data_IF_025255971443
#
_entry.id   IF_025255971443
#
_cell.length_a   1.000
_cell.length_b   1.000
_cell.length_c   1.000
_cell.angle_alpha   90.00
_cell.angle_beta   90.00
_cell.angle_gamma   90.00
#
_symmetry.space_group_name_H-M   'P 1'
#
loop_
_entity.id
_entity.type
_entity.pdbx_description
1 polymer ?
#
# COMPACT_ATOMS: atom_id res chain seq x y z
N UNK A 1 -49.54 -4.86 10.70
CA UNK A 1 -49.76 -3.38 11.85
C UNK A 1 -49.58 -3.84 13.19
N UNK A 2 -47.76 -4.13 13.70
CA UNK A 2 -47.73 -4.36 15.18
C UNK A 2 -46.87 -3.20 15.34
N UNK A 3 -47.47 -2.27 16.46
CA UNK A 3 -46.40 -0.87 16.88
C UNK A 3 -45.55 -1.45 17.59
N UNK A 4 -44.03 -1.22 17.90
CA UNK A 4 -43.20 -1.17 18.68
C UNK A 4 -42.55 0.36 19.15
N UNK A 5 -43.04 0.32 20.35
CA UNK A 5 -42.51 2.11 21.23
C UNK A 5 -41.47 2.11 21.34
N UNK A 6 -40.82 3.04 21.15
CA UNK A 6 -39.36 4.01 21.41
C UNK A 6 -39.16 3.32 22.91
N UNK A 7 -37.74 3.56 23.36
CA UNK A 7 -37.15 3.37 24.41
C UNK A 7 -36.14 4.10 23.90
N UNK A 8 -35.96 5.69 24.99
CA UNK A 8 -34.72 6.58 25.10
C UNK A 8 -34.22 6.77 26.58
N UNK A 9 -32.81 5.97 26.65
CA UNK A 9 -32.07 6.26 27.83
C UNK A 9 -31.27 7.73 27.33
N UNK A 10 -31.47 8.23 28.16
CA UNK A 10 -30.21 9.57 28.30
C UNK A 10 -29.66 9.45 29.73
N UNK A 11 -28.56 9.41 30.02
CA UNK A 11 -27.63 9.50 30.70
C UNK A 11 -26.22 10.61 30.99
N UNK A 12 -26.95 11.47 31.74
CA UNK A 12 -26.30 12.62 31.73
C UNK A 12 -25.78 12.10 33.17
N UNK A 13 -24.29 12.92 33.24
CA UNK A 13 -23.91 13.27 34.54
C UNK A 13 -22.52 13.70 34.88
N UNK A 14 -22.66 15.11 34.90
CA UNK A 14 -21.48 16.00 35.15
C UNK A 14 -20.23 15.22 36.08
N UNK A 15 -19.25 16.32 36.49
CA UNK A 15 -18.01 16.50 37.54
C UNK A 15 -16.70 16.72 36.86
N UNK A 16 -16.02 17.79 35.98
CA UNK A 16 -15.47 19.03 37.10
C UNK A 16 -14.32 18.76 37.86
N UNK A 17 -13.25 19.28 37.47
CA UNK A 17 -12.67 20.38 38.61
C UNK A 17 -10.75 20.08 39.09
N UNK A 18 -9.83 20.79 38.55
CA UNK A 18 -8.51 21.61 39.19
C UNK A 18 -7.63 20.32 39.71
N UNK A 19 -6.32 20.15 38.99
CA UNK A 19 -4.97 20.28 39.86
C UNK A 19 -3.83 21.28 39.07
N UNK A 20 -3.73 22.49 39.49
CA UNK A 20 -2.59 23.64 39.23
C UNK A 20 -1.62 23.11 40.22
N UNK A 21 -0.20 23.01 39.80
CA UNK A 21 0.89 23.55 40.69
C UNK A 21 1.77 23.81 40.02
N UNK A 22 2.32 25.02 40.43
CA UNK A 22 3.57 25.60 39.61
C UNK A 22 4.38 25.26 40.94
N UNK A 23 5.76 25.40 40.28
CA UNK A 23 7.27 25.41 41.53
C UNK A 23 7.98 26.52 40.63
N UNK A 24 8.42 27.61 41.20
CA UNK A 24 9.34 28.32 41.00
C UNK A 24 10.73 27.76 41.50
N UNK A 25 11.66 28.84 40.92
CA UNK A 25 12.96 29.64 41.49
C UNK A 25 13.90 28.54 41.04
N UNK A 26 15.27 28.82 40.61
CA UNK A 26 16.08 30.09 40.97
C UNK A 26 17.19 30.56 40.05
N UNK A 27 17.15 32.00 40.08
CA UNK A 27 18.72 32.69 38.60
C UNK A 27 20.13 32.29 39.78
N UNK A 28 20.95 32.15 39.10
CA UNK A 28 21.73 33.28 38.86
C UNK A 28 23.30 32.71 38.29
N UNK A 29 23.70 33.46 37.57
CA UNK A 29 25.50 34.03 37.33
C UNK A 29 25.76 33.69 36.30
N UNK A 30 25.84 34.50 34.88
CA UNK A 30 27.05 34.95 34.35
C UNK A 30 28.05 35.54 34.82
N UNK A 31 29.39 35.27 34.49
CA UNK A 31 29.95 36.54 33.36
C UNK A 31 30.86 35.70 32.28
N UNK A 32 30.67 36.79 31.17
CA UNK A 32 31.10 36.69 29.69
C UNK A 32 32.82 36.91 30.20
N UNK A 33 33.53 36.14 29.24
CA UNK A 33 35.07 36.52 28.41
C UNK A 33 35.22 35.88 27.15
N UNK A 34 35.18 36.46 25.96
CA UNK A 34 35.94 36.49 24.42
C UNK A 34 37.43 37.49 24.49
N UNK A 35 37.65 37.29 23.50
CA UNK A 35 38.30 35.98 22.79
C UNK A 35 39.80 35.55 22.69
N UNK A 36 40.20 34.77 21.62
CA UNK A 36 41.48 34.39 21.27
C UNK A 36 41.50 33.57 20.06
N UNK A 37 41.75 34.50 18.82
CA UNK A 37 42.47 34.20 17.65
C UNK A 37 43.56 33.05 17.40
N UNK A 38 43.77 31.98 16.86
CA UNK A 38 44.67 31.69 16.10
C UNK A 38 44.36 31.09 14.42
N UNK A 39 45.12 31.19 13.97
CA UNK A 39 44.88 31.01 12.18
C UNK A 39 45.86 30.11 11.73
N UNK A 40 45.67 29.00 10.33
CA UNK A 40 46.75 28.67 10.02
C UNK A 40 45.29 27.58 9.01
N UNK A 41 45.26 27.72 7.71
CA UNK A 41 46.45 27.32 6.76
C UNK A 41 46.19 26.12 6.15
N UNK A 42 45.26 26.16 5.36
CA UNK A 42 46.01 25.33 3.90
C UNK A 42 45.98 23.75 4.17
N UNK A 43 45.65 23.28 3.06
CA UNK A 43 45.75 22.31 1.61
C UNK A 43 44.51 21.51 0.77
N UNK A 44 44.06 22.45 -0.05
CA UNK A 44 43.52 22.60 -1.52
C UNK A 44 43.94 20.81 -1.64
N UNK A 45 43.01 19.46 -1.76
CA UNK A 45 42.91 18.79 -2.59
C UNK A 45 42.27 18.17 -3.92
N UNK A 46 42.60 18.38 -5.36
CA UNK A 46 41.41 18.62 -6.30
C UNK A 46 41.36 16.53 -6.54
N UNK A 47 40.61 16.22 -6.56
CA UNK A 47 40.26 15.08 -6.56
C UNK A 47 38.95 15.04 -7.43
N UNK A 48 39.38 15.04 -8.73
CA UNK A 48 37.90 14.67 -9.84
C UNK A 48 37.59 13.55 -9.86
N UNK A 49 36.27 13.11 -9.38
CA UNK A 49 35.90 11.72 -8.96
C UNK A 49 35.21 12.10 -9.79
N UNK A 50 35.30 11.43 -11.69
CA UNK A 50 34.31 10.90 -12.40
C UNK A 50 33.06 10.06 -12.46
N UNK A 51 32.05 10.68 -11.76
CA UNK A 51 31.17 10.00 -11.88
C UNK A 51 30.15 9.60 -13.13
N UNK A 52 30.68 8.51 -13.72
CA UNK A 52 30.00 8.03 -14.56
C UNK A 52 28.69 7.81 -14.72
N UNK A 53 28.09 8.85 -15.11
CA UNK A 53 26.44 8.87 -15.08
C UNK A 53 25.92 7.14 -15.78
N UNK A 54 26.17 6.54 -15.19
CA UNK A 54 25.42 4.86 -15.50
C UNK A 54 24.25 5.08 -16.05
N UNK A 55 23.64 5.14 -17.22
CA UNK A 55 22.52 5.37 -17.86
C UNK A 55 22.10 4.58 -17.97
N UNK A 56 21.35 3.25 -16.55
CA UNK A 56 20.84 2.58 -16.28
C UNK A 56 19.30 2.91 -16.86
N UNK A 57 19.07 2.62 -18.01
CA UNK A 57 17.20 2.49 -18.83
C UNK A 57 16.49 1.33 -18.16
N UNK A 58 16.06 1.80 -17.61
CA UNK A 58 15.07 1.10 -16.94
C UNK A 58 14.68 -0.16 -18.40
N UNK A 59 14.81 -1.14 -18.37
CA UNK A 59 14.47 -2.19 -19.45
C UNK A 59 13.50 -3.07 -18.61
N UNK A 60 12.22 -2.02 -19.63
CA UNK A 60 10.89 -2.18 -19.99
C UNK A 60 10.75 -3.82 -20.28
N UNK A 61 10.56 -4.73 -18.82
CA UNK A 61 10.24 -6.34 -19.46
C UNK A 61 8.98 -6.63 -19.17
N UNK A 62 7.81 -6.95 -20.28
CA UNK A 62 6.51 -7.08 -20.05
C UNK A 62 6.42 -8.37 -18.94
N UNK A 63 5.35 -7.86 -18.59
CA UNK A 63 5.14 -8.52 -17.07
C UNK A 63 4.98 -10.10 -18.21
N UNK A 64 5.59 -10.94 -16.87
CA UNK A 64 4.96 -12.69 -17.30
C UNK A 64 3.89 -12.87 -16.75
N UNK A 65 2.87 -13.25 -17.34
CA UNK A 65 1.84 -13.99 -16.99
C UNK A 65 2.33 -15.39 -15.89
N UNK A 66 1.46 -15.33 -15.17
CA UNK A 66 1.69 -16.65 -13.88
C UNK A 66 0.91 -17.75 -14.88
N UNK A 67 1.69 -18.81 -15.11
CA UNK A 67 0.99 -19.88 -15.90
C UNK A 67 0.62 -21.20 -14.95
N UNK A 68 0.88 -20.74 -13.65
CA UNK A 68 0.52 -22.26 -12.65
C UNK A 68 -0.08 -21.39 -11.20
N UNK A 69 -1.40 -22.39 -11.44
CA UNK A 69 -2.12 -22.00 -10.33
C UNK A 69 -1.59 -21.59 -8.42
N UNK A 70 -0.87 -22.95 -8.42
CA UNK A 70 0.10 -23.52 -7.14
C UNK A 70 1.13 -21.92 -6.82
N UNK A 71 1.29 -21.16 -7.50
CA UNK A 71 2.47 -19.87 -7.87
C UNK A 71 1.39 -18.92 -7.35
N UNK A 72 0.03 -18.83 -7.61
CA UNK A 72 -0.55 -17.28 -7.99
C UNK A 72 -1.17 -17.16 -6.36
N UNK A 73 -0.75 -15.96 -5.92
CA UNK A 73 -1.83 -15.02 -4.69
C UNK A 73 -3.31 -15.14 -4.61
N UNK A 74 -3.40 -14.92 -6.30
CA UNK A 74 -4.45 -14.20 -6.59
C UNK A 74 -5.31 -15.15 -7.95
N UNK A 75 -6.74 -15.92 -7.14
CA UNK A 75 -7.43 -16.76 -7.83
C UNK A 75 -9.07 -16.65 -7.88
N UNK A 76 -8.97 -16.83 -9.34
CA UNK A 76 -10.67 -16.98 -9.30
C UNK A 76 -11.12 -18.78 -9.15
N UNK A 77 -12.58 -18.36 -8.33
CA UNK A 77 -12.39 -19.77 -8.49
C UNK A 77 -12.02 -20.84 -7.79
N UNK A 78 -11.00 -20.65 -6.71
CA UNK A 78 -9.52 -21.84 -6.48
C UNK A 78 -8.79 -22.53 -7.68
N UNK A 79 -9.18 -21.97 -8.76
CA UNK A 79 -8.45 -22.63 -10.11
C UNK A 79 -7.85 -22.06 -10.86
N UNK A 80 -8.36 -20.94 -11.19
CA UNK A 80 -7.84 -20.25 -12.23
C UNK A 80 -6.82 -19.01 -11.33
N UNK A 81 -6.01 -18.83 -11.92
CA UNK A 81 -4.83 -17.72 -11.97
C UNK A 81 -5.54 -16.30 -12.39
N UNK A 82 -5.33 -14.93 -11.77
CA UNK A 82 -6.05 -14.15 -12.61
C UNK A 82 -4.80 -13.04 -12.96
N UNK A 83 -3.59 -13.32 -12.23
CA UNK A 83 -2.33 -13.28 -12.16
C UNK A 83 -1.98 -12.29 -13.69
N UNK A 84 -1.89 -10.88 -13.55
CA UNK A 84 -1.39 -10.18 -15.08
C UNK A 84 0.09 -9.90 -14.82
N UNK A 85 0.27 -9.50 -13.77
CA UNK A 85 1.73 -9.17 -13.42
C UNK A 85 2.55 -9.70 -12.06
N UNK A 86 4.09 -10.15 -11.87
CA UNK A 86 4.23 -10.77 -10.67
C UNK A 86 5.90 -10.06 -10.29
N UNK A 87 6.00 -9.31 -9.79
CA UNK A 87 7.13 -8.59 -9.42
C UNK A 87 7.86 -9.53 -8.01
N UNK A 88 9.32 -9.66 -8.00
CA UNK A 88 9.98 -10.00 -6.92
C UNK A 88 10.86 -8.73 -6.55
N UNK A 89 11.70 -8.89 -4.89
CA UNK A 89 12.31 -8.68 -4.59
C UNK A 89 14.14 -8.64 -5.71
N UNK A 90 14.17 -7.11 -5.51
CA UNK A 90 15.54 -6.79 -6.67
C UNK A 90 15.32 -7.24 -8.15
N UNK A 91 14.06 -7.89 -8.47
CA UNK A 91 14.04 -7.20 -10.28
C UNK A 91 13.88 -6.29 -10.73
N UNK A 92 14.03 -6.37 -12.02
CA UNK A 92 13.76 -4.85 -12.51
C UNK A 92 12.66 -4.17 -11.90
N UNK A 93 12.68 -3.20 -12.70
CA UNK A 93 10.94 -2.82 -12.76
C UNK A 93 9.64 -3.34 -13.55
N UNK A 94 8.78 -3.68 -13.43
CA UNK A 94 7.51 -4.09 -14.34
C UNK A 94 6.43 -3.42 -14.57
N UNK A 95 6.13 -3.36 -15.04
CA UNK A 95 5.53 -2.46 -15.79
C UNK A 95 3.79 -3.41 -16.32
N UNK A 96 2.61 -2.73 -16.05
CA UNK A 96 1.26 -3.59 -16.13
C UNK A 96 0.76 -2.09 -16.45
N UNK A 97 0.17 -2.01 -18.15
CA UNK A 97 -1.00 -1.51 -18.81
C UNK A 97 -2.44 -2.11 -18.23
N UNK A 98 -2.97 -1.07 -17.91
CA UNK A 98 -4.38 -1.34 -17.42
C UNK A 98 -5.57 -0.10 -17.72
N UNK A 99 -6.76 -0.49 -18.31
CA UNK A 99 -7.23 0.50 -18.62
C UNK A 99 -8.56 0.71 -17.31
N UNK A 100 -8.86 1.42 -16.96
CA UNK A 100 -9.87 1.91 -15.88
C UNK A 100 -11.30 2.93 -16.44
N UNK A 101 -12.11 2.16 -17.25
CA UNK A 101 -13.01 2.84 -17.82
C UNK A 101 -12.29 3.38 -19.33
N UNK A 102 -11.84 4.86 -19.57
CA UNK A 102 -11.51 5.41 -20.59
C UNK A 102 -9.68 5.51 -20.49
N UNK A 103 -9.68 5.83 -19.32
CA UNK A 103 -7.96 5.99 -18.75
C UNK A 103 -7.42 5.06 -18.47
N UNK A 104 -6.56 5.51 -19.33
CA UNK A 104 -5.02 4.37 -19.33
C UNK A 104 -3.64 4.60 -17.97
N UNK A 105 -3.65 3.22 -17.62
CA UNK A 105 -2.86 3.57 -16.65
C UNK A 105 -1.93 2.16 -16.45
N UNK A 106 -0.78 3.00 -16.13
CA UNK A 106 0.61 1.82 -16.30
C UNK A 106 1.24 1.61 -14.76
N UNK A 107 0.61 0.52 -14.19
CA UNK A 107 0.72 0.25 -12.67
C UNK A 107 2.12 -0.06 -12.87
N UNK A 108 3.37 0.38 -11.91
CA UNK A 108 4.54 0.04 -11.86
C UNK A 108 5.27 0.03 -10.29
N UNK A 109 5.91 -1.39 -10.81
CA UNK A 109 6.50 -2.22 -9.36
C UNK A 109 7.83 -2.08 -9.73
N UNK A 110 8.57 -1.90 -8.81
CA UNK A 110 10.02 -1.85 -8.21
C UNK A 110 10.75 -0.98 -7.30
N UNK A 111 12.08 -0.65 -7.42
CA UNK A 111 12.98 -0.48 -5.87
C UNK A 111 12.36 0.97 -6.05
N UNK A 112 12.38 1.38 -4.82
CA UNK A 112 12.70 2.86 -4.59
C UNK A 112 14.31 3.35 -4.65
N UNK A 113 14.49 4.91 -4.52
CA UNK A 113 16.06 4.83 -4.34
C UNK A 113 15.84 6.01 -2.95
N UNK A 114 17.05 5.72 -1.92
CA UNK A 114 18.12 4.83 -1.98
C UNK A 114 17.63 3.54 -1.58
N UNK A 115 16.69 3.23 -0.88
CA UNK A 115 15.75 1.93 -0.69
C UNK A 115 14.20 1.93 -0.62
N UNK A 116 13.83 0.83 -0.41
CA UNK A 116 12.31 0.38 -0.40
C UNK A 116 11.83 -0.40 -1.41
N UNK A 117 10.35 -0.39 -1.68
CA UNK A 117 9.71 -0.60 -3.10
C UNK A 117 8.55 0.29 -3.30
N UNK A 118 8.54 1.09 -4.84
CA UNK A 118 7.91 1.72 -5.41
C UNK A 118 6.83 0.87 -6.05
N UNK A 119 5.48 1.50 -5.94
CA UNK A 119 4.20 0.82 -6.05
C UNK A 119 3.28 2.22 -6.79
N UNK A 120 3.54 2.24 -8.13
CA UNK A 120 2.73 3.44 -8.76
C UNK A 120 1.80 3.20 -9.69
N UNK A 121 0.39 4.24 -9.83
CA UNK A 121 0.07 4.10 -10.83
C UNK A 121 0.14 5.65 -11.90
N UNK A 122 0.95 5.26 -12.92
CA UNK A 122 1.04 6.19 -13.92
C UNK A 122 -0.16 6.58 -15.04
N UNK A 123 0.05 7.44 -15.25
CA UNK A 123 -1.37 8.40 -16.25
C UNK A 123 -0.31 8.66 -17.43
N UNK A 124 0.26 7.74 -18.40
CA UNK A 124 1.18 8.02 -19.60
C UNK A 124 0.97 9.66 -20.23
N UNK A 125 -0.17 9.92 -20.53
CA UNK A 125 -1.07 10.80 -21.12
C UNK A 125 -1.14 11.98 -20.48
N UNK A 126 -1.16 12.34 -19.42
CA UNK A 126 -1.00 13.45 -18.35
C UNK A 126 0.23 13.81 -17.62
N UNK A 127 1.23 12.64 -17.70
CA UNK A 127 2.25 12.22 -17.08
C UNK A 127 2.66 12.46 -15.74
N UNK A 128 1.59 11.88 -15.20
CA UNK A 128 1.25 12.25 -13.34
C UNK A 128 1.48 10.78 -12.55
N UNK A 129 2.35 10.46 -12.01
CA UNK A 129 2.05 8.89 -11.42
C UNK A 129 1.42 9.59 -9.93
N UNK A 130 0.82 8.50 -9.09
CA UNK A 130 -0.11 8.53 -7.54
C UNK A 130 0.91 7.47 -7.27
N UNK A 131 1.18 7.23 -5.85
CA UNK A 131 1.78 6.41 -4.88
C UNK A 131 0.51 5.60 -5.18
N UNK A 132 0.49 4.37 -4.28
CA UNK A 132 -0.66 3.52 -3.95
C UNK A 132 0.08 3.15 -2.57
N UNK A 133 -1.12 3.71 -1.60
CA UNK A 133 -0.32 3.37 -0.26
C UNK A 133 -0.93 2.36 -0.02
N UNK A 134 0.35 1.22 0.53
CA UNK A 134 0.08 -0.30 0.94
C UNK A 134 0.30 -0.30 2.27
N UNK A 135 0.28 0.34 3.23
CA UNK A 135 0.54 0.73 4.65
C UNK A 135 -0.79 -0.05 5.14
N UNK A 136 -0.82 -1.35 6.59
CA UNK A 136 -1.42 -1.77 7.29
C UNK A 136 -1.37 -1.27 7.99
N UNK A 137 -2.56 -1.38 8.54
CA UNK A 137 -3.16 -0.35 9.56
C UNK A 137 -2.88 -1.00 11.36
N UNK A 138 -3.13 -2.21 10.86
CA UNK A 138 -2.41 -3.12 11.92
C UNK A 138 -0.72 -3.47 12.40
N UNK A 139 0.16 -3.24 11.70
CA UNK A 139 1.60 -3.68 11.61
C UNK A 139 1.93 -4.48 11.17
N UNK A 140 1.16 -5.55 10.61
CA UNK A 140 1.40 -6.41 9.89
C UNK A 140 2.22 -5.89 8.28
N UNK A 141 3.42 -5.80 8.58
CA UNK A 141 4.34 -5.26 7.57
C UNK A 141 4.88 -6.79 6.70
N UNK A 142 4.65 -6.84 5.23
CA UNK A 142 5.42 -7.58 4.54
C UNK A 142 6.80 -6.84 3.75
N UNK A 143 7.18 -5.62 3.85
CA UNK A 143 8.15 -4.87 4.27
C UNK A 143 9.02 -4.92 5.61
N UNK A 144 10.10 -4.77 5.04
CA UNK A 144 11.55 -4.78 6.52
C UNK A 144 11.62 -3.52 6.48
N UNK A 145 13.05 -3.33 7.65
CA UNK A 145 13.05 -1.92 8.10
C UNK A 145 13.61 -1.03 7.04
N UNK A 146 13.79 -1.52 5.96
CA UNK A 146 14.37 -0.10 5.00
C UNK A 146 13.07 0.13 4.01
N UNK A 147 11.23 -0.60 4.28
CA UNK A 147 10.77 -0.51 3.66
C UNK A 147 10.80 -1.58 2.00
N UNK A 148 11.77 -2.36 1.86
CA UNK A 148 11.79 -3.67 0.85
C UNK A 148 10.99 -4.53 1.00
N UNK A 149 10.22 -5.50 0.08
CA UNK A 149 9.21 -6.30 0.50
C UNK A 149 10.80 -7.37 0.71
N UNK A 150 9.70 -8.32 1.76
CA UNK A 150 11.07 -9.22 2.50
C UNK A 150 11.21 -10.71 1.17
N UNK A 151 12.84 -10.91 1.18
CA UNK A 151 13.56 -11.34 0.45
C UNK A 151 12.46 -12.73 -0.22
N UNK A 152 11.60 -13.38 0.53
CA UNK A 152 10.91 -14.50 -0.28
C UNK A 152 9.85 -14.48 -0.30
N UNK A 153 8.99 -12.96 -0.87
CA UNK A 153 7.71 -12.65 -0.70
C UNK A 153 7.44 -12.06 -2.32
N UNK A 154 6.65 -12.20 -3.14
CA UNK A 154 6.26 -11.17 -4.26
C UNK A 154 5.00 -10.53 -4.17
N UNK A 155 4.84 -9.79 -5.45
CA UNK A 155 4.01 -8.91 -5.68
C UNK A 155 2.89 -9.55 -6.79
N UNK A 156 1.80 -10.02 -6.49
CA UNK A 156 1.15 -9.84 -7.80
C UNK A 156 0.17 -8.73 -7.95
N UNK A 157 -0.75 -8.30 -8.60
CA UNK A 157 -1.44 -7.65 -9.49
C UNK A 157 -2.50 -7.97 -10.25
N UNK A 158 -3.97 -7.85 -10.10
CA UNK A 158 -5.03 -8.10 -11.33
C UNK A 158 -5.74 -6.60 -11.01
N UNK A 159 -6.85 -6.70 -12.05
CA UNK A 159 -8.31 -6.17 -12.03
C UNK A 159 -9.35 -7.30 -12.63
N UNK A 160 -10.62 -7.01 -10.85
CA UNK A 160 -11.41 -7.67 -10.49
C UNK A 160 -12.74 -6.72 -10.84
N UNK A 161 -13.43 -7.26 -11.50
CA UNK A 161 -14.95 -6.43 -11.23
C UNK A 161 -15.82 -7.03 -10.84
N UNK A 162 -16.02 -6.47 -9.26
CA UNK A 162 -16.97 -7.08 -8.32
C UNK A 162 -18.64 -6.76 -8.17
N UNK A 163 -18.76 -5.67 -8.66
CA UNK A 163 -20.24 -5.74 -8.82
C UNK A 163 -20.48 -5.08 -10.27
N UNK A 164 -19.68 -5.76 -11.52
CA UNK A 164 -20.26 -6.03 -12.57
C UNK A 164 -20.88 -4.51 -14.06
N UNK A 165 -19.66 -3.40 -13.11
CA UNK A 165 -20.26 -2.34 -13.75
C UNK A 165 -19.23 -1.74 -14.72
N UNK A 166 -18.26 -2.95 -15.24
CA UNK A 166 -17.62 -2.45 -16.06
C UNK A 166 -16.15 -2.10 -15.60
N UNK A 167 -16.04 -1.87 -14.49
CA UNK A 167 -14.94 -1.23 -14.03
C UNK A 167 -14.24 -2.01 -12.98
N UNK A 168 -13.08 -2.48 -13.50
CA UNK A 168 -12.51 -3.43 -12.35
C UNK A 168 -11.56 -3.03 -11.49
N UNK A 169 -11.93 -3.40 -9.80
CA UNK A 169 -11.21 -2.80 -8.91
C UNK A 169 -9.91 -3.53 -9.16
N UNK A 170 -8.72 -2.46 -8.55
CA UNK A 170 -8.02 -3.00 -8.53
C UNK A 170 -6.89 -4.20 -7.26
N UNK A 171 -6.60 -5.11 -7.27
CA UNK A 171 -5.96 -5.96 -6.17
C UNK A 171 -4.54 -6.12 -6.77
N UNK A 172 -3.79 -5.86 -5.63
CA UNK A 172 -2.82 -5.98 -5.38
C UNK A 172 -2.20 -7.14 -4.08
N UNK A 173 -1.57 -8.29 -3.98
CA UNK A 173 -1.20 -9.05 -2.98
C UNK A 173 0.08 -9.09 -2.66
N UNK A 174 0.50 -9.61 -1.69
CA UNK A 174 2.06 -9.70 -1.27
C UNK A 174 2.13 -10.50 -0.46
N UNK A 175 2.84 -11.69 -0.53
CA UNK A 175 3.20 -12.75 0.56
C UNK A 175 3.77 -14.09 -0.27
N UNK A 176 4.22 -14.97 0.28
CA UNK A 176 5.19 -15.76 0.13
C UNK A 176 4.76 -16.99 -0.35
N UNK A 177 3.33 -16.95 -0.53
CA UNK A 177 2.18 -18.12 -1.00
C UNK A 177 1.94 -19.53 -0.24
N UNK A 178 2.98 -19.41 0.91
CA UNK A 178 2.74 -20.15 2.12
C UNK A 178 1.90 -20.07 3.45
N UNK A 179 2.05 -18.87 3.87
CA UNK A 179 1.96 -18.83 5.30
C UNK A 179 1.47 -17.18 5.49
N UNK A 180 1.94 -16.12 4.96
CA UNK A 180 1.55 -14.79 5.23
C UNK A 180 1.17 -14.09 3.58
N UNK A 181 0.17 -13.54 3.69
CA UNK A 181 -0.07 -12.74 3.05
C UNK A 181 -0.96 -11.26 3.66
N UNK A 182 -0.68 -9.89 2.27
CA UNK A 182 -1.08 -8.86 2.73
C UNK A 182 -1.76 -9.01 1.39
N UNK A 183 -3.17 -8.43 1.78
CA UNK A 183 -4.10 -7.53 0.25
C UNK A 183 -4.27 -6.43 0.19
N UNK A 184 -4.94 -5.21 -0.97
CA UNK A 184 -4.88 -4.30 -0.44
C UNK A 184 -6.00 -3.92 -2.33
N UNK A 185 -7.24 -3.73 -1.89
CA UNK A 185 -8.44 -3.36 -3.28
C UNK A 185 -8.26 -1.91 -3.34
N UNK A 186 -8.62 -1.28 -4.67
CA UNK A 186 -8.68 -0.12 -4.90
C UNK A 186 -9.63 -0.13 -5.66
N UNK A 187 -10.79 1.29 -5.45
CA UNK A 187 -11.39 1.29 -6.70
C UNK A 187 -10.88 2.66 -7.20
N UNK A 188 -11.67 3.07 -8.44
CA UNK A 188 -11.15 4.10 -9.37
C UNK A 188 -12.28 5.14 -9.65
N UNK A 189 -11.97 5.89 -9.50
CA UNK A 189 -13.03 6.77 -10.12
C UNK A 189 -12.38 7.71 -10.85
N UNK A 190 -12.80 8.57 -11.93
CA UNK A 190 -12.65 8.85 -13.02
C UNK A 190 -11.95 10.55 -12.70
N UNK A 191 -11.68 11.37 -12.66
CA UNK A 191 -11.31 13.07 -12.18
C UNK A 191 -10.30 13.95 -13.25
N UNK A 192 -11.30 15.33 -13.27
CA UNK A 192 -10.69 16.46 -14.36
C UNK A 192 -9.30 16.55 -14.06
N UNK A 193 -8.97 16.43 -12.79
CA UNK A 193 -7.23 17.01 -12.84
C UNK A 193 -6.40 15.95 -11.68
N UNK A 194 -6.00 14.75 -12.73
CA UNK A 194 -5.09 13.83 -12.23
C UNK A 194 -3.48 14.46 -11.17
N UNK A 195 -3.45 15.86 -12.04
CA UNK A 195 -2.26 16.61 -11.31
C UNK A 195 -2.62 16.91 -9.59
N UNK A 196 -4.19 16.75 -9.25
CA UNK A 196 -4.40 17.49 -8.15
C UNK A 196 -5.48 16.47 -7.30
N UNK A 197 -5.74 15.51 -7.68
CA UNK A 197 -6.96 14.56 -6.93
C UNK A 197 -6.21 13.09 -7.22
N UNK A 198 -6.04 12.22 -6.80
CA UNK A 198 -5.57 11.03 -6.80
C UNK A 198 -7.01 10.25 -6.65
N UNK A 199 -7.13 9.58 -8.18
CA UNK A 199 -8.02 8.68 -8.04
C UNK A 199 -8.45 7.78 -7.93
N UNK A 200 -7.56 6.70 -6.88
CA UNK A 200 -7.56 5.78 -6.11
C UNK A 200 -7.91 6.10 -5.08
N UNK A 201 -8.81 5.22 -4.32
CA UNK A 201 -9.25 4.63 -3.25
C UNK A 201 -8.92 3.17 -3.07
N UNK A 202 -8.39 3.31 -1.52
CA UNK A 202 -8.26 1.85 -0.81
C UNK A 202 -9.67 1.37 -0.29
N UNK A 203 -10.26 0.43 -0.63
CA UNK A 203 -11.49 -0.19 -0.14
C UNK A 203 -11.03 -0.94 0.93
N UNK A 204 -10.03 -2.04 0.81
CA UNK A 204 -9.93 -3.00 1.79
C UNK A 204 -8.26 -3.37 2.04
N UNK A 205 -8.02 -3.67 3.18
CA UNK A 205 -6.56 -3.88 3.44
C UNK A 205 -6.63 -4.78 4.70
N UNK A 206 -5.97 -5.85 4.46
CA UNK A 206 -6.41 -7.09 5.22
C UNK A 206 -5.13 -8.35 5.14
N UNK A 207 -5.23 -9.04 5.73
CA UNK A 207 -3.90 -10.31 6.06
C UNK A 207 -4.99 -11.69 5.08
N UNK A 208 -3.91 -12.93 5.13
CA UNK A 208 -4.31 -13.56 4.73
C UNK A 208 -2.92 -14.91 5.10
N UNK A 209 -3.25 -16.19 4.90
CA UNK A 209 -2.42 -16.96 4.95
C UNK A 209 -1.80 -17.37 3.20
N UNK A 210 -2.28 -18.07 2.68
CA UNK A 210 -1.69 -18.24 1.30
C UNK A 210 -2.08 -17.76 0.14
N UNK A 211 -3.58 -17.48 -0.09
CA UNK A 211 -3.93 -16.75 -1.62
C UNK A 211 -4.89 -16.42 -0.85
N UNK A 212 -5.56 -15.40 -2.01
CA UNK A 212 -7.24 -15.17 -2.10
C UNK A 212 -7.68 -15.16 -3.12
N UNK A 213 -8.98 -15.77 -2.98
CA UNK A 213 -9.94 -16.38 -3.69
C UNK A 213 -10.99 -15.20 -4.09
N UNK A 214 -11.15 -15.00 -5.50
CA UNK A 214 -12.06 -13.96 -6.31
C UNK A 214 -13.51 -15.14 -6.66
N UNK A 215 -14.58 -14.75 -6.07
CA UNK A 215 -15.59 -15.48 -6.37
C UNK A 215 -17.29 -14.15 -6.41
N UNK A 216 -17.21 -14.13 -7.57
CA UNK A 216 -18.62 -12.87 -8.29
C UNK A 216 -18.28 -11.61 -7.47
N UNK A 217 -19.14 -11.21 -6.48
CA UNK A 217 -18.81 -9.70 -5.29
C UNK A 217 -18.12 -10.31 -4.27
N UNK A 218 -17.24 -11.51 -4.19
CA UNK A 218 -16.73 -11.96 -2.68
C UNK A 218 -15.56 -11.76 -3.04
N UNK A 219 -14.71 -11.34 -1.85
CA UNK A 219 -13.16 -11.80 -1.72
C UNK A 219 -12.89 -12.34 -0.63
N UNK A 220 -12.27 -13.87 -0.61
CA UNK A 220 -12.03 -15.26 -0.11
C UNK A 220 -11.05 -15.26 0.67
N UNK A 221 -10.63 -15.26 1.86
CA UNK A 221 -9.05 -15.64 2.68
C UNK A 221 -9.19 -17.09 3.10
N UNK A 222 -8.65 -18.07 2.68
CA UNK A 222 -8.86 -19.20 3.18
C UNK A 222 -7.46 -19.60 4.20
N UNK A 223 -8.10 -20.11 5.30
CA UNK A 223 -6.83 -20.13 6.42
C UNK A 223 -7.15 -22.00 6.86
N UNK A 224 -6.45 -22.56 7.27
CA UNK A 224 -6.42 -23.15 8.08
C UNK A 224 -6.22 -24.82 7.21
N UNK A 225 -6.38 -26.07 7.26
CA UNK A 225 -6.39 -26.89 6.19
C UNK A 225 -7.87 -27.86 6.41
N UNK A 226 -8.71 -27.21 7.23
CA UNK A 226 -10.49 -27.75 7.39
C UNK A 226 -11.33 -27.25 5.92
N UNK A 227 -10.83 -26.05 5.15
CA UNK A 227 -11.54 -25.59 4.35
C UNK A 227 -12.45 -24.08 4.73
N UNK A 228 -11.72 -23.37 5.57
CA UNK A 228 -11.88 -22.26 6.69
C UNK A 228 -11.56 -20.98 5.74
N UNK A 229 -12.48 -20.10 5.82
CA UNK A 229 -12.00 -18.84 4.99
C UNK A 229 -12.26 -17.79 5.79
N UNK A 230 -11.92 -16.01 5.83
CA UNK A 230 -12.66 -15.45 6.40
C UNK A 230 -12.82 -14.90 4.69
N UNK A 231 -14.54 -13.60 4.76
CA UNK A 231 -14.88 -13.55 3.53
C UNK A 231 -15.26 -11.89 3.84
N UNK A 232 -15.20 -11.17 2.84
CA UNK A 232 -15.66 -9.76 2.47
C UNK A 232 -16.52 -9.23 1.51
N UNK A 233 -17.49 -9.20 1.51
CA UNK A 233 -18.78 -8.84 0.41
C UNK A 233 -18.55 -7.46 0.16
N UNK A 234 -18.60 -7.53 -1.76
CA UNK A 234 -18.87 -5.88 -1.81
C UNK A 234 -19.81 -5.89 -1.77
N UNK A 235 -20.30 -4.10 -1.71
CA UNK A 235 -22.15 -3.92 -1.64
C UNK A 235 -21.55 -2.63 -1.78
N UNK A 236 -22.73 -1.69 -2.33
CA UNK A 236 -22.32 -0.24 -2.65
C UNK A 236 -21.19 0.13 -2.14
N UNK A 237 -20.10 -0.61 -2.85
CA UNK A 237 -18.97 0.15 -3.53
C UNK A 237 -18.05 0.28 -1.99
N UNK A 238 -18.50 -0.91 -0.99
CA UNK A 238 -17.31 -1.00 -0.26
C UNK A 238 -17.50 -2.64 0.09
N UNK A 239 -16.26 -2.98 0.96
CA UNK A 239 -15.91 -4.55 1.37
C UNK A 239 -16.71 -4.41 2.83
N UNK A 240 -17.67 -5.19 2.75
CA UNK A 240 -18.61 -5.55 4.35
C UNK A 240 -17.91 -7.24 4.84
N UNK A 241 -17.65 -7.00 6.31
CA UNK A 241 -17.34 -8.33 6.76
C UNK A 241 -19.01 -9.34 6.87
N UNK A 242 -19.32 -10.20 6.59
CA UNK A 242 -21.01 -10.49 6.80
C UNK A 242 -20.71 -10.35 8.86
N UNK A 243 -22.03 -10.45 8.73
CA UNK A 243 -21.72 -10.66 10.22
C UNK A 243 -22.95 -12.21 10.29
N UNK A 244 -21.93 -13.04 11.07
CA UNK A 244 -22.09 -14.39 11.62
C UNK A 244 -23.55 -14.12 12.73
#
# INVERSE_FOLDING_TARGET
MISFRSVIFASVLLGLISGCSTSESTEMGSPSVTPATTSESTQIVEGSTQFTESNVSAQLIPPLAVKNAEDALILKNSSESLVHLEWKPYGPDVILPMNFGKDKVELIFGLDHPNGTKILAMFPEESVAWPLDISMADGASVFDDYGEITENYKIQATQYDFDDDGLGELIIAVGDGLSDLNVWVFSYTHVDNLKKINPFLQELATTGQSNVLLDKNEILFPYGSQGLFDSYKYVDQMFMKPVN
#
